data_IF_471770174507
#
_entry.id   IF_471770174507
#
_cell.length_a   1.000
_cell.length_b   1.000
_cell.length_c   1.000
_cell.angle_alpha   90.00
_cell.angle_beta   90.00
_cell.angle_gamma   90.00
#
_symmetry.space_group_name_H-M   'P 1'
#
loop_
_entity.id
_entity.type
_entity.pdbx_description
1 polymer ?
#
# COMPACT_ATOMS: atom_id res chain seq x y z
N UNK A 1 -9.11 -27.02 -9.97
CA UNK A 1 -9.23 -26.46 -10.76
C UNK A 1 -7.65 -26.90 -11.10
N UNK A 2 -7.07 -27.60 -12.26
CA UNK A 2 -5.69 -28.13 -12.54
C UNK A 2 -5.35 -26.99 -13.32
N UNK A 3 -4.14 -27.22 -14.05
CA UNK A 3 -3.18 -25.45 -14.64
C UNK A 3 -3.85 -26.08 -16.38
N UNK A 4 -4.15 -27.06 -16.46
CA UNK A 4 -4.31 -27.31 -18.37
C UNK A 4 -6.10 -26.62 -18.03
N UNK A 5 -6.46 -26.52 -17.38
CA UNK A 5 -7.96 -25.87 -16.74
C UNK A 5 -8.00 -24.51 -17.29
N UNK A 6 -7.15 -23.85 -16.23
CA UNK A 6 -6.69 -22.78 -16.33
C UNK A 6 -6.19 -21.79 -17.57
N UNK A 7 -5.16 -22.66 -18.01
CA UNK A 7 -4.87 -22.12 -19.97
C UNK A 7 -5.75 -21.79 -20.56
N UNK A 8 -7.16 -22.88 -20.44
CA UNK A 8 -7.85 -22.73 -21.23
C UNK A 8 -9.03 -21.27 -21.08
N UNK A 9 -9.01 -20.74 -20.10
CA UNK A 9 -9.97 -19.44 -19.56
C UNK A 9 -8.97 -18.28 -19.96
N UNK A 10 -7.34 -18.47 -20.28
CA UNK A 10 -6.74 -17.50 -20.84
C UNK A 10 -6.99 -17.32 -22.16
N UNK A 11 -7.46 -18.04 -22.74
CA UNK A 11 -7.65 -18.29 -24.22
C UNK A 11 -9.65 -17.65 -24.71
N UNK A 12 -9.23 -16.96 -25.69
CA UNK A 12 -10.63 -16.22 -26.68
C UNK A 12 -12.20 -17.47 -25.75
N UNK A 13 -13.10 -16.76 -25.08
CA UNK A 13 -14.12 -17.54 -24.59
C UNK A 13 -13.80 -18.03 -23.07
N UNK A 14 -13.00 -17.80 -23.07
CA UNK A 14 -12.73 -18.51 -21.67
C UNK A 14 -13.80 -17.57 -20.38
N UNK A 15 -13.24 -17.36 -19.04
CA UNK A 15 -14.30 -16.64 -17.71
C UNK A 15 -13.84 -15.29 -17.91
N UNK A 16 -14.48 -14.66 -17.64
CA UNK A 16 -14.14 -13.24 -17.45
C UNK A 16 -13.06 -13.27 -15.96
N UNK A 17 -13.43 -13.99 -15.23
CA UNK A 17 -12.48 -14.03 -13.57
C UNK A 17 -12.43 -14.75 -12.95
N UNK A 18 -11.73 -14.98 -12.15
CA UNK A 18 -11.57 -15.65 -10.97
C UNK A 18 -11.48 -14.99 -10.07
N UNK A 19 -12.25 -15.49 -9.12
CA UNK A 19 -12.74 -14.96 -7.56
C UNK A 19 -12.51 -15.85 -6.54
N UNK A 20 -11.31 -15.42 -5.87
CA UNK A 20 -11.42 -15.70 -4.81
C UNK A 20 -11.72 -14.92 -3.26
N UNK A 21 -13.21 -15.21 -3.16
CA UNK A 21 -13.37 -14.02 -1.52
C UNK A 21 -12.93 -15.04 -0.37
N UNK A 22 -13.12 -14.35 0.81
CA UNK A 22 -12.97 -14.95 2.04
C UNK A 22 -13.43 -14.31 3.40
N UNK A 23 -14.77 -14.57 4.27
CA UNK A 23 -14.62 -14.31 5.30
C UNK A 23 -13.62 -14.61 6.63
N UNK A 24 -13.98 -13.49 7.78
CA UNK A 24 -12.62 -13.37 8.67
C UNK A 24 -13.50 -14.09 9.87
N UNK A 25 -13.71 -14.33 10.93
CA UNK A 25 -15.09 -14.28 12.29
C UNK A 25 -13.84 -12.86 12.72
N UNK A 26 -14.47 -11.67 13.51
CA UNK A 26 -13.86 -10.86 14.19
C UNK A 26 -14.21 -11.72 16.02
N UNK A 27 -13.10 -11.58 16.26
CA UNK A 27 -13.20 -11.84 18.15
C UNK A 27 -14.07 -11.26 18.79
N UNK A 28 -15.07 -11.96 19.45
CA UNK A 28 -16.37 -11.23 20.71
C UNK A 28 -15.43 -9.91 21.19
N UNK A 29 -16.04 -9.02 21.27
CA UNK A 29 -15.25 -7.84 21.79
C UNK A 29 -14.34 -6.90 21.37
N UNK A 30 -13.80 -7.68 20.31
CA UNK A 30 -12.84 -6.79 19.25
C UNK A 30 -13.44 -5.73 18.34
N UNK A 31 -12.23 -4.59 18.18
CA UNK A 31 -12.51 -3.84 16.89
C UNK A 31 -11.64 -3.64 16.31
N UNK A 32 -12.56 -3.61 14.79
CA UNK A 32 -11.15 -3.53 13.68
C UNK A 32 -11.11 -2.16 13.24
N UNK A 33 -9.30 -2.14 13.36
CA UNK A 33 -9.22 -0.48 12.99
C UNK A 33 -8.97 -0.40 10.93
N UNK A 34 -10.20 0.42 10.72
CA UNK A 34 -10.33 0.46 8.90
C UNK A 34 -8.81 1.37 9.06
N UNK A 35 -8.40 1.53 7.62
CA UNK A 35 -7.76 2.41 7.01
C UNK A 35 -8.59 3.73 7.26
N UNK A 36 -7.29 4.89 7.20
CA UNK A 36 -7.55 5.97 7.54
C UNK A 36 -7.55 7.06 6.35
N UNK A 37 -7.97 7.68 6.10
CA UNK A 37 -8.44 8.80 4.51
C UNK A 37 -8.24 10.34 5.34
N UNK A 38 -7.44 11.20 4.41
CA UNK A 38 -7.65 12.24 4.91
C UNK A 38 -9.26 13.08 4.10
N UNK A 39 -9.57 13.88 5.41
CA UNK A 39 -10.76 14.31 5.23
C UNK A 39 -11.22 15.74 5.32
N UNK A 40 -11.86 16.22 5.40
CA UNK A 40 -11.91 17.72 5.90
C UNK A 40 -11.67 17.59 6.76
N UNK A 41 -12.41 17.26 7.99
CA UNK A 41 -11.87 17.36 9.34
C UNK A 41 -11.15 16.60 10.45
N UNK A 42 -9.88 16.15 9.68
CA UNK A 42 -9.16 15.42 9.82
C UNK A 42 -9.20 13.90 8.96
N UNK A 43 -8.50 12.79 9.73
CA UNK A 43 -8.50 11.49 9.64
C UNK A 43 -10.26 10.64 9.50
N UNK A 44 -10.28 10.25 8.58
CA UNK A 44 -12.13 9.59 8.25
C UNK A 44 -11.83 8.14 8.05
N UNK A 45 -12.59 7.34 9.08
CA UNK A 45 -12.81 5.97 7.70
C UNK A 45 -14.08 5.93 6.78
N UNK A 46 -13.94 5.18 5.90
CA UNK A 46 -14.51 5.47 4.47
C UNK A 46 -15.93 4.49 5.33
N UNK A 47 -16.56 5.14 4.95
CA UNK A 47 -18.22 3.60 4.95
C UNK A 47 -18.88 3.94 3.26
N UNK A 48 -18.99 2.88 3.03
CA UNK A 48 -20.01 2.77 1.72
C UNK A 48 -21.42 1.66 1.89
N UNK A 49 -22.21 1.54 0.76
CA UNK A 49 -22.62 0.67 0.86
C UNK A 49 -23.20 -0.16 -0.32
N UNK A 50 -22.43 -1.70 -0.01
CA UNK A 50 -22.47 -2.85 -0.84
C UNK A 50 -24.00 -4.00 -0.55
N UNK A 51 -23.77 -4.15 -1.92
CA UNK A 51 -24.45 -5.30 -1.77
C UNK A 51 -23.94 -6.52 -1.21
N UNK A 52 -24.56 -7.53 -0.14
CA UNK A 52 -23.53 -8.37 0.49
C UNK A 52 -25.19 -9.64 0.69
N UNK A 53 -24.91 -10.57 0.60
CA UNK A 53 -25.47 -11.43 1.32
C UNK A 53 -27.58 -11.11 0.29
N UNK A 54 -27.79 -11.03 -1.07
CA UNK A 54 -29.22 -10.40 -1.02
C UNK A 54 -29.43 -9.28 -0.90
N UNK A 55 -28.96 -8.39 0.18
CA UNK A 55 -29.25 -7.42 0.48
C UNK A 55 -28.60 -5.76 0.76
N UNK A 56 -28.98 -4.45 0.26
CA UNK A 56 -27.74 -3.60 0.49
C UNK A 56 -27.43 -3.49 2.25
N UNK A 57 -26.28 -3.54 2.12
CA UNK A 57 -25.29 -2.88 3.63
C UNK A 57 -24.57 -2.02 3.62
N UNK A 58 -24.40 -1.51 4.75
CA UNK A 58 -23.99 -0.39 5.02
C UNK A 58 -22.47 -1.12 5.18
N UNK A 59 -21.12 -0.92 4.72
CA UNK A 59 -19.77 -1.02 5.14
C UNK A 59 -18.68 -0.58 5.53
N UNK A 60 -18.11 -1.01 6.15
CA UNK A 60 -16.48 -0.21 6.46
C UNK A 60 -15.52 -0.47 5.50
N UNK A 61 -14.64 0.48 4.63
CA UNK A 61 -13.48 -0.56 4.10
C UNK A 61 -12.58 -0.25 5.36
N UNK A 62 -12.13 -1.78 5.49
CA UNK A 62 -10.99 -1.93 5.99
C UNK A 62 -9.56 -2.03 5.63
N UNK A 63 -9.42 -2.40 4.53
CA UNK A 63 -8.19 -2.73 3.48
C UNK A 63 -8.55 -2.23 1.97
N UNK A 64 -7.95 -1.24 1.70
CA UNK A 64 -7.98 -0.80 0.17
C UNK A 64 -7.88 -1.39 -1.20
N UNK A 65 -7.91 -1.39 -2.42
CA UNK A 65 -7.59 -2.18 -3.46
C UNK A 65 -5.62 -2.23 -3.44
N UNK A 66 -5.65 -0.48 -3.19
CA UNK A 66 -4.12 -0.27 -3.57
C UNK A 66 -3.45 -0.82 -2.34
N UNK A 67 -4.02 -1.15 -1.14
CA UNK A 67 -3.12 -1.89 0.50
C UNK A 67 -3.13 -3.56 -0.08
N UNK A 68 -4.43 -3.87 -0.49
CA UNK A 68 -4.47 -4.92 -1.25
C UNK A 68 -3.10 -5.92 -1.83
N UNK A 69 -3.28 -4.98 -3.22
CA UNK A 69 -2.18 -5.48 -4.15
C UNK A 69 -0.82 -5.51 -3.59
N UNK A 70 -0.35 -4.04 -2.76
CA UNK A 70 1.11 -3.83 -2.13
C UNK A 70 0.97 -5.31 -1.60
N UNK A 71 0.11 -5.43 -0.73
CA UNK A 71 0.63 -7.40 0.30
C UNK A 71 0.63 -7.90 -0.84
N UNK A 72 0.04 -7.70 -2.25
CA UNK A 72 0.20 -9.30 -2.67
C UNK A 72 1.74 -8.86 -3.76
N UNK A 73 2.42 -7.55 -3.98
CA UNK A 73 3.60 -7.34 -4.11
C UNK A 73 4.93 -7.50 -2.80
N UNK A 74 4.23 -7.81 -1.68
CA UNK A 74 5.18 -7.61 -0.33
C UNK A 74 5.55 -9.32 -0.29
N UNK A 75 4.16 -9.89 -0.37
CA UNK A 75 3.71 -11.50 -0.73
C UNK A 75 5.44 -12.05 -1.62
N UNK A 76 5.13 -11.63 -2.90
CA UNK A 76 6.32 -12.04 -4.08
C UNK A 76 7.70 -11.24 -3.53
N UNK A 77 8.13 -10.21 -2.85
CA UNK A 77 9.33 -9.96 -2.39
C UNK A 77 9.75 -10.94 -1.32
N UNK A 78 8.95 -11.33 -0.07
CA UNK A 78 9.12 -12.52 0.79
C UNK A 78 9.17 -14.07 -0.19
N UNK A 79 8.59 -14.38 -0.98
CA UNK A 79 8.51 -15.30 -1.67
C UNK A 79 10.02 -15.24 -2.58
N UNK A 80 10.66 -14.58 -3.24
CA UNK A 80 11.69 -14.30 -3.57
C UNK A 80 13.14 -14.32 -2.59
N UNK A 81 12.81 -13.90 -1.61
CA UNK A 81 13.95 -14.24 -0.26
C UNK A 81 14.05 -15.69 0.17
N UNK A 82 12.74 -16.36 0.14
CA UNK A 82 12.71 -17.86 0.41
C UNK A 82 13.47 -18.79 -0.37
N UNK A 83 14.06 -18.36 -1.83
CA UNK A 83 14.55 -18.95 -2.52
C UNK A 83 13.07 -19.92 -3.65
N UNK A 84 12.04 -19.19 -3.34
CA UNK A 84 10.68 -20.37 -3.92
C UNK A 84 11.24 -19.64 -5.71
N UNK A 85 10.48 -20.17 -6.66
CA UNK A 85 10.21 -19.77 -8.13
C UNK A 85 9.74 -18.64 -8.10
N UNK A 86 9.53 -17.85 -7.44
CA UNK A 86 9.43 -16.21 -7.48
C UNK A 86 10.62 -15.87 -7.97
N UNK A 87 12.32 -16.22 -7.16
CA UNK A 87 13.04 -15.62 -7.44
C UNK A 87 13.44 -15.72 -9.03
N UNK A 88 12.56 -16.49 -9.79
CA UNK A 88 13.31 -16.47 -11.26
C UNK A 88 12.09 -15.47 -11.73
N UNK A 89 11.55 -14.71 -11.04
CA UNK A 89 10.75 -13.68 -11.73
C UNK A 89 11.97 -11.95 -12.06
N UNK A 90 11.91 -11.87 -13.21
CA UNK A 90 12.63 -10.78 -13.61
C UNK A 90 12.00 -9.47 -12.80
N UNK A 91 12.88 -8.97 -11.91
CA UNK A 91 12.36 -7.29 -11.23
C UNK A 91 13.73 -6.00 -12.00
N UNK A 92 13.22 -4.84 -11.61
CA UNK A 92 14.38 -3.54 -11.71
C UNK A 92 15.25 -3.49 -10.59
N UNK A 93 16.03 -3.77 -10.05
CA UNK A 93 16.56 -3.55 -8.50
C UNK A 93 16.95 -2.00 -8.77
N UNK A 94 17.23 -1.03 -7.72
CA UNK A 94 17.57 0.37 -7.37
C UNK A 94 18.40 0.34 -6.47
N UNK A 95 19.70 0.31 -6.94
CA UNK A 95 20.77 0.87 -5.61
C UNK A 95 20.74 1.63 -5.09
N UNK A 96 21.13 1.75 -3.43
CA UNK A 96 21.40 2.93 -2.90
C UNK A 96 22.70 2.86 -1.78
N UNK A 97 23.13 3.96 -1.88
CA UNK A 97 24.35 4.14 -1.01
C UNK A 97 24.16 3.67 0.51
N UNK A 98 24.66 2.63 1.24
CA UNK A 98 24.31 2.59 2.23
C UNK A 98 23.15 1.11 3.08
N UNK A 99 22.12 1.36 1.91
CA UNK A 99 20.92 0.53 1.87
C UNK A 99 20.69 -0.39 1.26
N UNK A 100 20.10 -1.05 1.76
CA UNK A 100 19.59 -2.86 1.18
C UNK A 100 18.58 -1.91 -0.34
N UNK A 101 18.63 -3.16 -1.52
CA UNK A 101 18.31 -2.80 -2.60
C UNK A 101 16.57 -2.05 -2.95
N UNK A 102 15.97 -1.71 -3.87
CA UNK A 102 14.73 -2.38 -3.98
C UNK A 102 14.37 -2.34 -5.01
N UNK A 103 13.53 -3.92 -5.13
CA UNK A 103 12.97 -3.81 -6.72
C UNK A 103 11.27 -3.16 -6.63
N UNK A 104 11.11 -3.25 -8.56
CA UNK A 104 10.44 -2.52 -8.75
C UNK A 104 8.92 -2.83 -8.01
N UNK A 105 8.98 -4.22 -7.62
CA UNK A 105 7.26 -4.69 -6.34
C UNK A 105 7.62 -3.87 -5.60
N UNK A 106 8.63 -2.83 -5.01
CA UNK A 106 8.38 -2.29 -4.15
C UNK A 106 8.29 -0.95 -4.17
N UNK A 107 8.14 -0.44 -5.14
CA UNK A 107 7.67 1.05 -5.76
C UNK A 107 6.81 1.35 -6.09
N UNK A 108 6.05 2.41 -5.87
CA UNK A 108 4.53 2.58 -5.89
C UNK A 108 4.03 2.90 -7.28
N UNK A 109 5.22 3.42 -8.49
CA UNK A 109 5.17 3.12 -10.09
C UNK A 109 5.86 2.43 -10.41
N UNK A 110 6.55 0.82 -10.00
CA UNK A 110 6.93 0.08 -10.52
C UNK A 110 8.03 0.78 -11.55
N UNK A 111 8.04 0.09 -12.72
CA UNK A 111 9.22 0.14 -13.31
C UNK A 111 9.09 1.62 -14.04
N UNK A 112 7.74 2.62 -13.97
CA UNK A 112 8.04 3.74 -14.59
C UNK A 112 8.42 4.70 -12.69
N UNK A 113 8.41 4.01 -11.91
CA UNK A 113 8.53 5.06 -10.96
C UNK A 113 10.10 5.86 -11.02
N UNK A 114 10.06 7.09 -9.96
CA UNK A 114 11.16 8.01 -10.30
C UNK A 114 12.26 7.46 -9.95
N UNK A 115 12.28 6.53 -9.40
CA UNK A 115 13.76 5.84 -8.30
C UNK A 115 14.47 4.94 -9.37
N UNK A 116 13.47 4.77 -10.29
CA UNK A 116 14.10 3.91 -11.85
C UNK A 116 14.31 5.27 -12.65
N UNK A 117 13.56 6.13 -13.04
CA UNK A 117 14.15 6.70 -13.96
C UNK A 117 15.08 7.50 -13.98
N UNK A 118 15.36 8.20 -12.61
CA UNK A 118 16.49 9.01 -12.22
C UNK A 118 17.37 8.24 -11.74
N UNK A 119 17.86 7.16 -12.06
CA UNK A 119 19.10 5.92 -11.70
C UNK A 119 19.98 5.92 -12.74
N UNK A 120 21.04 5.48 -12.39
CA UNK A 120 22.17 5.51 -13.57
C UNK A 120 22.41 4.22 -13.52
N UNK A 121 22.81 3.50 -15.13
CA UNK A 121 23.47 2.60 -14.71
C UNK A 121 24.81 2.51 -15.79
N UNK A 122 25.70 1.86 -14.86
CA UNK A 122 27.36 2.35 -15.72
C UNK A 122 27.27 3.51 -16.04
N UNK A 123 27.18 4.55 -15.34
CA UNK A 123 27.38 5.60 -15.47
C UNK A 123 26.42 6.49 -16.50
N UNK A 124 25.29 5.66 -17.51
CA UNK A 124 24.42 6.08 -18.33
C UNK A 124 23.14 6.40 -17.67
N UNK A 125 22.65 7.36 -17.73
CA UNK A 125 20.95 7.63 -16.90
C UNK A 125 20.08 6.67 -17.37
N UNK A 126 19.49 5.71 -17.08
CA UNK A 126 18.58 4.78 -16.97
C UNK A 126 17.54 5.18 -18.48
N UNK A 127 16.57 6.30 -18.27
CA UNK A 127 15.95 6.79 -19.65
C UNK A 127 16.48 7.09 -20.63
N UNK A 128 17.98 6.80 -21.25
CA UNK A 128 18.80 6.47 -22.13
C UNK A 128 18.99 4.85 -22.47
N UNK A 129 18.55 4.16 -21.29
CA UNK A 129 18.95 2.75 -21.73
C UNK A 129 18.42 1.71 -22.69
N UNK A 130 19.10 0.75 -23.74
CA UNK A 130 17.89 0.07 -24.89
C UNK A 130 16.80 -0.15 -23.82
N UNK A 131 17.16 -1.40 -22.94
CA UNK A 131 15.85 -1.42 -22.43
C UNK A 131 15.05 -1.07 -21.98
N UNK A 132 15.12 0.13 -20.78
CA UNK A 132 14.10 1.41 -20.30
C UNK A 132 13.28 1.55 -21.54
N UNK A 133 14.16 2.11 -22.56
CA UNK A 133 13.62 2.48 -23.66
C UNK A 133 12.88 1.62 -24.37
N UNK A 134 13.07 0.49 -25.11
CA UNK A 134 12.00 -0.68 -25.27
C UNK A 134 10.89 -0.80 -24.50
N UNK A 135 11.30 -1.07 -23.40
CA UNK A 135 9.54 -1.06 -21.82
C UNK A 135 8.48 0.43 -22.72
N UNK A 136 9.61 1.09 -22.41
CA UNK A 136 8.56 2.61 -22.02
C UNK A 136 7.99 3.17 -23.39
N UNK A 137 8.21 1.86 -25.06
CA UNK A 137 8.25 2.19 -26.21
C UNK A 137 6.84 1.47 -26.42
N UNK A 138 6.95 0.33 -25.58
CA UNK A 138 6.54 -0.74 -25.68
C UNK A 138 4.86 -0.31 -25.94
N UNK A 139 3.93 -0.96 -26.92
CA UNK A 139 2.80 -0.99 -27.56
C UNK A 139 1.67 -2.12 -26.93
N UNK A 140 0.24 -1.71 -27.13
CA UNK A 140 -0.72 -2.61 -27.14
C UNK A 140 -1.14 -4.03 -27.44
N UNK A 141 -0.01 -3.46 -28.73
CA UNK A 141 0.02 -5.22 -29.48
C UNK A 141 1.58 -5.87 -29.52
N UNK A 142 2.74 -5.20 -28.74
CA UNK A 142 3.62 -5.88 -28.31
C UNK A 142 4.32 -5.28 -26.80
N UNK A 143 3.72 -6.17 -25.78
CA UNK A 143 4.25 -5.66 -24.55
C UNK A 143 5.59 -7.22 -23.70
N UNK A 144 5.92 -7.42 -24.82
CA UNK A 144 7.54 -8.73 -24.53
C UNK A 144 8.31 -7.77 -23.96
N UNK A 145 8.58 -6.51 -24.26
CA UNK A 145 9.59 -5.70 -23.41
C UNK A 145 9.84 -5.04 -21.57
N UNK A 146 8.11 -5.01 -21.97
CA UNK A 146 7.36 -5.18 -20.33
C UNK A 146 7.73 -6.32 -19.58
N UNK A 147 7.29 -7.54 -20.13
CA UNK A 147 7.24 -9.06 -19.73
C UNK A 147 8.62 -9.43 -19.51
N UNK A 148 9.67 -9.13 -20.00
CA UNK A 148 11.16 -9.36 -19.39
C UNK A 148 11.56 -8.56 -18.77
N UNK A 149 11.23 -7.46 -18.64
CA UNK A 149 12.03 -6.83 -17.38
C UNK A 149 10.88 -6.46 -16.47
N UNK A 150 9.71 -6.04 -16.24
CA UNK A 150 9.20 -6.24 -14.91
C UNK A 150 7.85 -6.40 -15.62
N UNK A 151 7.46 -7.82 -15.09
CA UNK A 151 6.48 -8.61 -14.85
C UNK A 151 4.91 -7.47 -14.36
N UNK A 152 5.79 -7.85 -13.31
CA UNK A 152 5.04 -6.68 -11.82
C UNK A 152 4.24 -5.25 -12.86
N UNK A 153 4.73 -4.81 -13.66
CA UNK A 153 4.33 -3.54 -14.28
C UNK A 153 2.77 -4.23 -15.01
N UNK A 154 2.70 -5.47 -15.74
CA UNK A 154 2.16 -5.76 -16.24
C UNK A 154 0.85 -6.32 -15.07
N UNK A 155 1.08 -6.86 -14.28
CA UNK A 155 0.37 -7.68 -13.19
C UNK A 155 -0.57 -7.00 -12.27
N UNK A 156 0.09 -5.43 -11.68
CA UNK A 156 -0.73 -4.85 -10.82
C UNK A 156 -0.99 -3.28 -11.39
N UNK A 157 -0.56 -3.35 -12.65
CA UNK A 157 -0.25 -1.91 -13.37
C UNK A 157 0.24 -1.37 -13.75
N UNK A 158 0.88 0.01 -14.38
CA UNK A 158 1.28 0.86 -14.45
C UNK A 158 0.99 2.28 -15.29
N UNK A 159 1.41 2.71 -14.95
CA UNK A 159 1.46 3.99 -15.80
C UNK A 159 2.67 5.41 -15.73
N UNK A 160 3.41 5.49 -17.01
CA UNK A 160 4.09 6.37 -17.19
C UNK A 160 3.38 8.13 -17.56
N UNK A 161 2.98 8.83 -16.45
CA UNK A 161 2.29 9.93 -16.88
C UNK A 161 3.29 10.90 -16.94
N UNK A 162 4.71 11.17 -16.89
CA UNK A 162 5.10 11.67 -17.26
C UNK A 162 5.56 12.20 -18.66
N UNK A 163 5.73 10.89 -19.38
CA UNK A 163 5.48 11.24 -20.81
C UNK A 163 4.55 11.80 -21.67
N UNK A 164 5.23 12.83 -22.43
CA UNK A 164 3.97 13.75 -22.72
C UNK A 164 3.36 13.34 -23.93
N UNK A 165 3.76 12.19 -24.60
CA UNK A 165 2.53 11.83 -25.57
C UNK A 165 2.55 10.22 -26.16
N UNK A 166 1.92 9.24 -25.98
CA UNK A 166 1.98 7.59 -26.54
C UNK A 166 2.30 7.00 -24.68
N UNK A 167 1.47 7.46 -24.07
CA UNK A 167 1.86 7.08 -22.43
C UNK A 167 1.54 5.53 -22.66
N UNK A 168 2.27 4.36 -22.12
CA UNK A 168 1.52 3.32 -21.70
C UNK A 168 0.75 3.28 -20.30
N UNK A 169 -0.69 3.11 -20.56
CA UNK A 169 -1.49 2.41 -19.54
C UNK A 169 -1.76 1.39 -18.96
N UNK A 170 -1.23 0.78 -18.14
CA UNK A 170 -1.83 -0.39 -17.76
C UNK A 170 -2.28 -1.01 -16.69
N UNK A 171 -4.16 -1.36 -16.47
CA UNK A 171 -4.70 -1.87 -15.28
C UNK A 171 -4.07 -2.74 -14.33
N UNK A 172 -4.21 -2.71 -13.41
CA UNK A 172 -3.62 -3.90 -12.55
C UNK A 172 -4.89 -5.42 -12.60
N UNK A 173 -4.30 -6.45 -12.78
CA UNK A 173 -5.18 -7.33 -12.93
C UNK A 173 -5.71 -8.21 -12.07
N UNK A 174 -5.08 -7.69 -10.30
CA UNK A 174 -6.09 -8.69 -9.40
C UNK A 174 -6.44 -6.95 -8.75
N UNK A 175 -7.93 -7.23 -8.41
CA UNK A 175 -8.48 -6.33 -7.44
C UNK A 175 -8.86 -7.42 -6.37
N UNK A 176 -8.48 -6.60 -4.97
CA UNK A 176 -8.74 -6.83 -3.55
C UNK A 176 -9.06 -6.29 -2.71
N UNK A 177 -10.37 -5.94 -1.68
CA UNK A 177 -10.56 -4.80 -1.12
C UNK A 177 -11.09 -5.92 0.36
N UNK A 178 -10.37 -5.33 1.36
CA UNK A 178 -11.33 -6.14 2.66
C UNK A 178 -12.46 -4.88 3.19
N UNK A 179 -13.38 -5.46 3.95
CA UNK A 179 -14.42 -4.47 3.90
C UNK A 179 -15.46 -5.30 5.42
N UNK A 180 -15.53 -4.92 6.29
CA UNK A 180 -16.75 -5.47 7.42
C UNK A 180 -18.35 -4.86 7.29
N UNK A 181 -19.07 -5.60 7.47
CA UNK A 181 -20.08 -5.42 6.96
C UNK A 181 -20.84 -4.73 8.60
N UNK A 182 -21.21 -3.85 8.53
CA UNK A 182 -21.61 -2.84 9.55
C UNK A 182 -23.45 -3.24 10.26
N UNK A 183 -23.39 -3.27 11.39
CA UNK A 183 -25.11 -3.67 11.64
C UNK A 183 -25.69 -2.60 11.47
N UNK A 184 -27.23 -2.89 11.50
CA UNK A 184 -28.10 -1.50 10.83
C UNK A 184 -28.21 -0.94 11.95
N UNK A 185 -28.31 0.44 11.60
CA UNK A 185 -28.63 1.64 12.10
C UNK A 185 -27.97 2.49 13.03
N UNK A 186 -26.64 2.56 13.03
CA UNK A 186 -25.67 3.69 13.84
C UNK A 186 -24.23 3.14 13.32
N UNK A 187 -23.24 3.96 13.21
CA UNK A 187 -21.87 4.16 13.52
C UNK A 187 -21.10 3.75 14.33
N UNK A 188 -21.16 1.78 14.61
CA UNK A 188 -20.01 1.30 15.43
C UNK A 188 -18.88 2.03 15.71
N UNK A 189 -18.87 3.37 15.54
CA UNK A 189 -17.35 3.44 16.00
C UNK A 189 -16.61 3.50 17.80
N UNK A 190 -15.61 3.04 17.49
CA UNK A 190 -14.97 3.03 18.95
C UNK A 190 -14.29 4.20 18.81
N UNK A 191 -14.71 4.99 20.19
CA UNK A 191 -13.61 5.90 20.62
C UNK A 191 -12.52 5.52 21.47
N UNK A 192 -10.81 5.44 21.37
CA UNK A 192 -10.42 5.04 21.88
C UNK A 192 -8.95 5.86 21.66
N UNK A 193 -8.32 6.42 22.09
CA UNK A 193 -7.15 7.26 22.11
C UNK A 193 -6.02 6.54 23.39
N UNK A 194 -5.15 5.86 23.08
CA UNK A 194 -4.65 5.37 23.86
C UNK A 194 -3.75 6.44 24.93
N UNK A 195 -3.86 6.18 26.89
CA UNK A 195 -3.45 7.25 27.47
C UNK A 195 -2.02 6.45 27.58
N UNK A 196 -0.86 7.63 27.22
CA UNK A 196 0.69 6.84 27.73
C UNK A 196 0.56 7.12 29.51
N UNK A 197 0.59 7.10 30.65
CA UNK A 197 0.59 7.30 31.85
C UNK A 197 2.80 7.39 31.85
N UNK A 198 2.62 8.61 31.92
CA UNK A 198 3.74 9.08 32.84
C UNK A 198 4.14 8.60 34.00
N UNK A 199 5.36 6.90 33.96
CA UNK A 199 5.72 6.62 35.63
C UNK A 199 5.59 7.37 36.78
N UNK A 200 6.12 9.17 36.28
CA UNK A 200 6.37 10.13 37.48
C UNK A 200 5.26 10.76 37.50
N UNK A 201 3.68 10.40 36.63
CA UNK A 201 2.48 11.09 36.85
C UNK A 201 2.81 12.68 36.97
N UNK A 202 3.87 12.95 35.87
CA UNK A 202 3.89 14.82 36.28
C UNK A 202 3.90 15.10 34.71
N UNK A 203 3.36 16.19 34.77
CA UNK A 203 3.41 17.20 32.93
C UNK A 203 4.33 18.12 33.32
N UNK A 204 5.35 17.83 32.52
CA UNK A 204 6.66 18.47 32.78
C UNK A 204 6.66 20.20 32.10
N UNK A 205 6.32 21.06 33.09
CA UNK A 205 6.41 22.57 32.50
C UNK A 205 7.79 23.34 32.97
N UNK A 206 8.50 23.70 31.94
CA UNK A 206 9.32 23.83 31.90
C UNK A 206 9.85 25.98 31.47
N UNK A 207 10.88 26.40 31.90
CA UNK A 207 10.87 27.84 31.25
C UNK A 207 11.26 27.75 30.06
N UNK A 208 11.02 28.72 29.45
CA UNK A 208 11.16 29.51 27.75
C UNK A 208 12.74 28.94 27.74
N UNK A 209 13.54 29.41 28.60
CA UNK A 209 15.46 28.70 28.26
C UNK A 209 15.50 27.52 28.65
N UNK A 210 14.68 26.99 29.46
CA UNK A 210 14.69 25.93 29.72
C UNK A 210 14.65 24.79 27.93
N UNK A 211 13.09 24.88 27.66
CA UNK A 211 12.85 24.12 26.62
C UNK A 211 13.45 24.85 25.50
N UNK A 212 14.20 25.81 25.02
CA UNK A 212 15.21 26.29 24.19
C UNK A 212 16.12 25.50 24.43
N UNK A 213 16.84 25.51 25.23
CA UNK A 213 18.03 24.75 25.68
C UNK A 213 18.09 23.03 25.58
N UNK A 214 16.56 22.31 25.79
CA UNK A 214 15.75 20.67 25.27
C UNK A 214 16.28 20.98 23.97
N UNK A 215 15.24 21.87 23.26
CA UNK A 215 15.08 21.79 21.72
C UNK A 215 16.36 21.86 21.27
N UNK A 216 17.49 22.58 21.40
CA UNK A 216 18.72 22.41 20.80
C UNK A 216 19.59 21.36 20.71
N UNK A 217 19.48 20.72 21.93
CA UNK A 217 20.01 19.61 22.16
C UNK A 217 19.73 18.21 21.58
N UNK A 218 18.58 18.29 20.88
CA UNK A 218 17.76 17.58 19.40
C UNK A 218 17.27 17.81 18.38
N UNK A 219 17.87 19.34 18.08
CA UNK A 219 17.55 20.14 16.63
C UNK A 219 17.79 19.45 15.71
N UNK A 220 18.79 18.62 15.21
CA UNK A 220 19.14 17.80 14.18
C UNK A 220 18.52 16.54 14.08
N UNK A 221 17.41 16.59 14.92
CA UNK A 221 17.12 14.91 14.73
C UNK A 221 15.47 15.41 14.66
N UNK A 222 14.95 16.88 14.54
CA UNK A 222 13.72 16.92 14.88
C UNK A 222 12.91 17.62 13.85
N UNK A 223 11.98 17.82 13.82
CA UNK A 223 11.27 18.01 12.16
C UNK A 223 11.26 19.64 12.28
N UNK A 224 11.74 20.06 11.27
CA UNK A 224 11.84 21.80 10.96
C UNK A 224 10.40 22.32 11.12
N UNK A 225 9.12 21.97 11.39
CA UNK A 225 7.93 21.87 11.76
C UNK A 225 7.99 21.99 12.89
N UNK A 226 8.26 21.06 13.97
CA UNK A 226 7.98 20.98 15.26
C UNK A 226 9.26 21.83 15.70
N UNK A 227 10.23 22.22 15.57
CA UNK A 227 11.06 23.08 15.71
C UNK A 227 10.35 24.69 16.12
N UNK A 228 9.70 24.76 14.34
CA UNK A 228 9.37 26.10 14.39
C UNK A 228 7.96 26.29 15.60
N UNK A 229 7.56 25.23 15.84
CA UNK A 229 6.21 25.50 16.85
C UNK A 229 6.63 25.57 18.38
N UNK A 230 7.82 24.71 18.67
CA UNK A 230 8.30 24.85 20.27
C UNK A 230 8.67 26.52 20.64
N UNK A 231 9.57 26.87 19.42
CA UNK A 231 10.37 28.31 19.24
C UNK A 231 8.74 29.10 19.58
N UNK A 232 7.84 29.24 19.07
CA UNK A 232 6.57 30.24 18.50
C UNK A 232 6.14 29.84 20.12
N UNK A 233 5.92 28.96 20.92
CA UNK A 233 5.42 28.38 21.86
C UNK A 233 6.52 28.90 23.46
N UNK A 234 7.96 29.04 22.97
CA UNK A 234 8.73 29.41 23.77
C UNK A 234 8.95 31.17 24.00
N UNK A 235 8.59 31.73 22.88
CA UNK A 235 8.32 33.23 22.59
C UNK A 235 7.11 33.99 22.96
N UNK A 236 6.28 33.23 23.18
CA UNK A 236 4.90 33.22 23.18
C UNK A 236 4.46 33.79 25.14
N UNK A 237 5.30 32.42 25.77
CA UNK A 237 5.81 32.29 26.96
C UNK A 237 6.21 33.26 27.81
N UNK A 238 7.30 33.61 27.19
CA UNK A 238 8.48 34.67 27.49
C UNK A 238 7.50 35.82 27.54
N UNK A 239 6.62 36.15 26.88
CA UNK A 239 6.33 37.79 26.64
C UNK A 239 4.87 37.71 27.71
N UNK A 240 4.55 36.30 28.17
CA UNK A 240 3.28 36.28 29.14
C UNK A 240 4.55 36.11 30.71
N UNK A 241 5.49 35.86 30.69
CA UNK A 241 6.08 35.47 32.17
C UNK A 241 5.59 33.54 32.47
N UNK A 242 5.45 33.27 31.56
CA UNK A 242 4.25 31.28 31.68
C UNK A 242 5.28 30.49 31.23
N UNK A 243 5.49 29.69 31.86
CA UNK A 243 5.80 28.15 31.66
C UNK A 243 5.48 27.29 30.06
N UNK A 244 6.40 26.57 29.88
CA UNK A 244 6.30 26.03 28.68
C UNK A 244 5.87 24.41 28.94
N UNK A 245 5.15 24.08 28.15
CA UNK A 245 4.79 22.27 28.45
C UNK A 245 5.94 21.58 27.41
N UNK A 246 6.46 20.97 27.87
CA UNK A 246 7.60 19.94 27.54
C UNK A 246 7.17 18.52 26.65
N UNK A 247 5.56 18.46 26.53
CA UNK A 247 4.79 17.76 25.94
C UNK A 247 5.15 17.18 24.53
N UNK A 248 5.48 18.47 23.97
CA UNK A 248 5.83 18.22 22.48
C UNK A 248 7.60 17.70 22.26
N UNK A 249 8.15 17.20 23.04
CA UNK A 249 9.31 16.86 23.24
C UNK A 249 9.12 15.52 23.64
N UNK A 250 7.87 15.06 24.00
CA UNK A 250 7.13 13.90 24.54
C UNK A 250 7.98 13.75 25.96
N UNK A 251 8.11 15.00 26.75
CA UNK A 251 7.77 14.71 28.38
C UNK A 251 6.98 15.23 28.85
N UNK A 252 6.23 14.30 29.46
CA UNK A 252 4.57 14.11 30.05
C UNK A 252 4.26 13.46 29.24
N UNK A 253 2.62 13.23 30.35
CA UNK A 253 1.78 11.94 29.83
C UNK A 253 1.11 12.77 28.89
N UNK A 254 0.27 11.74 27.79
CA UNK A 254 -0.50 11.75 27.04
C UNK A 254 -2.06 11.23 27.31
N UNK A 255 -2.63 12.24 28.03
CA UNK A 255 -4.14 12.44 28.30
C UNK A 255 -5.10 11.52 27.27
N UNK A 256 -5.62 10.57 28.13
CA UNK A 256 -6.86 9.77 27.21
C UNK A 256 -7.97 11.02 26.21
N UNK A 257 -7.39 10.95 25.22
CA UNK A 257 -8.70 11.12 24.35
C UNK A 257 -9.71 10.44 23.47
N UNK A 258 -11.05 11.27 23.43
CA UNK A 258 -11.66 10.39 22.81
C UNK A 258 -12.62 11.15 21.21
N UNK A 259 -11.46 12.12 20.84
CA UNK A 259 -12.05 12.38 19.73
C UNK A 259 -12.10 12.00 18.61
N UNK A 260 -10.92 10.89 18.25
CA UNK A 260 -10.85 10.73 17.13
C UNK A 260 -11.38 8.88 17.25
N UNK A 261 -12.11 8.68 15.88
CA UNK A 261 -12.38 7.00 15.93
C UNK A 261 -11.46 6.05 15.77
N UNK A 262 -11.18 5.42 16.61
CA UNK A 262 -10.25 4.15 17.06
C UNK A 262 -10.45 3.25 16.27
N UNK A 263 -11.69 2.63 15.82
CA UNK A 263 -11.78 1.13 14.92
C UNK A 263 -13.56 1.05 14.85
N UNK A 264 -13.83 -0.04 14.38
CA UNK A 264 -15.22 -0.28 14.00
C UNK A 264 -15.50 -1.42 14.61
N UNK A 265 -16.66 -1.56 15.05
CA UNK A 265 -17.24 -3.07 15.88
C UNK A 265 -17.97 -3.63 14.66
N UNK A 266 -17.82 -4.77 14.10
CA UNK A 266 -18.06 -5.42 13.05
C UNK A 266 -18.10 -6.84 12.94
N UNK A 267 -19.39 -7.95 13.26
CA UNK A 267 -19.09 -9.00 13.69
C UNK A 267 -18.22 -10.01 12.66
N UNK A 268 -18.17 -9.55 11.15
CA UNK A 268 -16.89 -10.10 10.02
C UNK A 268 -16.74 -9.03 9.60
N UNK A 269 -15.19 -9.38 8.60
CA UNK A 269 -14.48 -8.87 7.91
C UNK A 269 -14.30 -9.77 6.39
N UNK A 270 -14.91 -8.83 5.32
CA UNK A 270 -15.12 -10.18 3.96
C UNK A 270 -14.20 -9.02 3.01
N UNK A 271 -13.36 -9.97 2.56
CA UNK A 271 -12.06 -9.66 1.15
C UNK A 271 -13.22 -10.10 -0.08
N UNK A 272 -13.35 -9.49 -0.65
CA UNK A 272 -13.57 -9.26 -2.30
C UNK A 272 -12.33 -8.97 -2.90
N UNK A 273 -12.12 -10.31 -3.86
CA UNK A 273 -10.23 -10.75 -4.64
C UNK A 273 -11.00 -11.39 -5.79
N UNK A 274 -10.59 -10.35 -6.89
CA UNK A 274 -10.85 -10.99 -8.48
C UNK A 274 -9.10 -11.06 -9.12
N UNK A 275 -9.41 -11.88 -9.45
CA UNK A 275 -8.16 -11.44 -10.86
C UNK A 275 -8.97 -12.08 -12.23
N UNK A 276 -8.63 -10.81 -13.07
CA UNK A 276 -8.97 -10.10 -14.06
C UNK A 276 -8.50 -11.44 -15.49
N UNK A 277 -8.79 -12.34 -15.50
CA UNK A 277 -8.70 -13.22 -16.80
C UNK A 277 -9.05 -12.32 -17.99
N UNK A 278 -9.89 -11.94 -18.88
CA UNK A 278 -10.35 -11.01 -19.68
C UNK A 278 -9.41 -10.12 -19.68
N UNK A 279 -9.09 -9.19 -18.80
CA UNK A 279 -7.99 -8.00 -18.62
C UNK A 279 -6.18 -8.75 -19.64
N UNK A 280 -6.00 -10.03 -18.70
CA UNK A 280 -4.86 -11.06 -18.79
C UNK A 280 -5.05 -11.28 -20.81
N UNK A 281 -6.10 -11.57 -21.03
CA UNK A 281 -6.63 -11.84 -22.87
C UNK A 281 -6.09 -10.60 -23.19
N UNK A 282 -6.08 -9.61 -22.89
CA UNK A 282 -6.12 -8.14 -23.59
C UNK A 282 -4.59 -7.96 -23.81
N UNK A 283 -3.59 -8.84 -23.42
CA UNK A 283 -1.94 -8.49 -23.75
C UNK A 283 -1.69 -9.14 -24.19
N UNK A 284 -0.61 -8.94 -25.14
CA UNK A 284 -0.09 -9.34 -26.66
C UNK A 284 1.24 -9.13 -26.10
N UNK A 285 2.02 -10.22 -26.71
CA UNK A 285 3.57 -10.09 -26.13
C UNK A 285 4.44 -10.07 -27.84
N UNK A 286 3.51 -9.81 -29.25
CA UNK A 286 4.74 -10.08 -30.11
C UNK A 286 4.65 -11.28 -30.73
N UNK A 287 4.43 -12.39 -29.96
CA UNK A 287 4.70 -13.79 -30.98
C UNK A 287 3.54 -14.60 -31.35
N UNK A 288 2.79 -15.68 -31.50
CA UNK A 288 2.32 -16.58 -31.46
C UNK A 288 1.30 -16.51 -30.31
N UNK A 289 0.00 -16.65 -30.66
CA UNK A 289 -1.15 -16.74 -29.84
C UNK A 289 -0.86 -17.78 -28.54
N UNK A 290 -0.18 -18.88 -29.03
CA UNK A 290 -0.24 -20.01 -27.84
C UNK A 290 1.26 -19.56 -26.61
N UNK A 291 2.13 -18.56 -27.50
CA UNK A 291 3.52 -17.77 -26.66
C UNK A 291 2.70 -16.95 -25.69
N UNK A 292 1.48 -16.02 -26.48
CA UNK A 292 0.51 -15.01 -25.55
C UNK A 292 -0.04 -15.90 -24.30
N UNK A 293 -0.51 -17.19 -24.57
CA UNK A 293 -1.32 -17.83 -23.63
C UNK A 293 -0.10 -18.05 -22.42
N UNK A 294 1.02 -18.50 -22.80
CA UNK A 294 1.99 -19.11 -21.66
C UNK A 294 2.27 -17.75 -20.79
N UNK A 295 2.93 -16.99 -21.67
CA UNK A 295 2.64 -15.39 -20.79
C UNK A 295 1.75 -15.19 -19.79
N UNK A 296 0.57 -14.93 -19.98
CA UNK A 296 -0.52 -14.61 -19.70
C UNK A 296 -0.61 -15.94 -18.18
N UNK A 297 -0.41 -17.20 -18.42
CA UNK A 297 -0.27 -17.89 -16.99
C UNK A 297 0.67 -17.83 -16.00
N UNK A 298 2.59 -17.76 -16.90
CA UNK A 298 2.78 -16.65 -16.28
C UNK A 298 3.01 -15.78 -15.22
N UNK A 299 1.97 -14.74 -15.96
CA UNK A 299 1.14 -13.54 -15.28
C UNK A 299 0.24 -14.01 -13.93
N UNK A 300 -0.32 -14.87 -14.21
CA UNK A 300 -0.99 -15.36 -13.37
C UNK A 300 -0.92 -16.23 -12.34
N UNK A 301 0.06 -17.23 -12.91
CA UNK A 301 1.05 -17.65 -11.53
C UNK A 301 1.48 -16.99 -10.61
N UNK A 302 2.39 -15.61 -10.62
CA UNK A 302 2.64 -14.89 -10.10
C UNK A 302 2.22 -13.55 -9.47
N UNK A 303 0.56 -13.41 -9.84
CA UNK A 303 -0.74 -13.16 -9.10
C UNK A 303 -1.03 -14.16 -8.12
N UNK A 304 -0.86 -15.31 -8.24
CA UNK A 304 -1.74 -16.18 -7.13
C UNK A 304 -0.34 -16.55 -6.29
N UNK A 305 0.68 -16.78 -7.00
CA UNK A 305 1.94 -16.76 -5.76
C UNK A 305 1.76 -15.80 -4.68
N UNK A 306 2.15 -14.74 -5.00
CA UNK A 306 1.70 -13.40 -4.51
C UNK A 306 0.69 -13.23 -3.86
N UNK A 307 -0.42 -13.80 -3.65
CA UNK A 307 -1.44 -13.38 -2.95
C UNK A 307 -1.21 -14.91 -2.12
N UNK A 308 -0.78 -16.05 -2.36
CA UNK A 308 -0.57 -16.77 -1.56
C UNK A 308 0.48 -16.77 -0.35
N UNK A 309 1.49 -16.33 -0.46
CA UNK A 309 2.35 -15.49 0.22
C UNK A 309 1.64 -14.84 1.28
N UNK A 310 0.92 -13.45 0.61
CA UNK A 310 0.35 -12.36 1.67
C UNK A 310 -0.54 -12.82 2.17
N UNK A 311 -1.26 -14.01 2.29
CA UNK A 311 -2.13 -14.36 2.62
C UNK A 311 -1.85 -15.43 4.13
N UNK A 312 -0.70 -15.94 3.55
CA UNK A 312 0.11 -17.02 5.03
C UNK A 312 0.29 -16.02 6.18
N UNK A 313 0.40 -15.21 6.19
CA UNK A 313 0.42 -14.58 7.35
C UNK A 313 -0.67 -12.81 7.05
N UNK A 314 -1.93 -13.42 7.55
CA UNK A 314 -2.73 -11.54 6.87
C UNK A 314 -2.86 -11.08 8.47
N UNK A 315 -2.11 -10.05 8.17
CA UNK A 315 -2.26 -8.69 9.36
C UNK A 315 -3.18 -8.26 8.89
N UNK A 316 -4.50 -8.64 9.05
CA UNK A 316 -5.53 -7.66 9.56
C UNK A 316 -5.51 -6.47 11.13
N UNK A 317 -5.84 -5.39 10.51
CA UNK A 317 -5.73 -4.54 11.81
C UNK A 317 -6.51 -4.83 12.73
N UNK A 318 -6.41 -5.39 14.02
CA UNK A 318 -7.49 -5.75 14.66
C UNK A 318 -7.29 -5.26 16.21
#
# INVERSE_FOLDING_TARGET
MELVELSDHLRRGGAATLNHPAVYSVAEGAVVAPARYAGRNGSEFVFETRYVDGEFRRTALIDSKQSQANRAEAGLVAARQDGSAAAAIPVIEVHYEGREPLTDLQLPHRAFDAHVRFAEQDGVPVVKQPWFRALRDATAIDLSPVFVTSPATLAFGGWDSSRRSGQLRLRGLLVSELFGVVADGEDRLSRRSGARLDPLGQDFHVSPDEIESLLEQQREHLSPKLVAKIEREAESARKKGAEVSAAELNLGGVPPSTEQPFGVSVPEVRRARTFSLAGLRRLRFGGSADEDVAARGALLAMLLLGVAYGDADPEIRA
#
